data_IF_118540843112
#
_entry.id   IF_118540843112
#
_cell.length_a   1.000
_cell.length_b   1.000
_cell.length_c   1.000
_cell.angle_alpha   90.00
_cell.angle_beta   90.00
_cell.angle_gamma   90.00
#
_symmetry.space_group_name_H-M   'P 1'
#
loop_
_entity.id
_entity.type
_entity.pdbx_description
1 polymer ?
#
# COMPACT_ATOMS: atom_id res chain seq x y z
N UNK A 1 -14.14 11.46 -7.12
CA UNK A 1 -13.97 10.22 -7.83
C UNK A 1 -13.19 9.28 -7.97
N UNK A 2 -11.87 9.42 -7.47
CA UNK A 2 -10.89 8.74 -7.78
C UNK A 2 -10.87 7.34 -5.99
N UNK A 3 -12.22 7.58 -5.51
CA UNK A 3 -12.55 7.01 -4.05
C UNK A 3 -14.06 5.80 -4.78
N UNK A 4 -13.91 5.72 -5.88
CA UNK A 4 -15.15 5.31 -6.78
C UNK A 4 -14.66 4.17 -7.44
N UNK A 5 -13.29 3.79 -7.84
CA UNK A 5 -12.39 2.17 -8.21
C UNK A 5 -12.51 1.76 -6.92
N UNK A 6 -11.85 2.34 -6.08
CA UNK A 6 -11.67 1.05 -4.04
C UNK A 6 -13.23 0.56 -4.11
N UNK A 7 -13.94 1.51 -4.12
CA UNK A 7 -15.25 0.96 -3.92
C UNK A 7 -15.91 -0.24 -4.97
N UNK A 8 -15.53 -0.04 -6.18
CA UNK A 8 -16.14 -0.97 -7.03
C UNK A 8 -15.24 -2.11 -6.93
N UNK A 9 -13.81 -2.31 -6.65
CA UNK A 9 -13.02 -3.38 -6.75
C UNK A 9 -13.87 -3.96 -5.43
N UNK A 10 -13.87 -3.25 -4.35
CA UNK A 10 -14.61 -3.96 -3.14
C UNK A 10 -16.20 -4.69 -3.58
N UNK A 11 -16.61 -4.13 -4.49
CA UNK A 11 -18.21 -4.46 -5.05
C UNK A 11 -17.80 -5.61 -6.01
N UNK A 12 -16.22 -6.28 -6.21
CA UNK A 12 -16.21 -7.16 -6.90
C UNK A 12 -16.86 -6.97 -8.42
N UNK A 13 -16.79 -6.24 -9.25
CA UNK A 13 -17.42 -5.89 -10.54
C UNK A 13 -16.48 -6.28 -11.55
N UNK A 14 -16.92 -7.07 -12.92
CA UNK A 14 -15.99 -7.52 -13.78
C UNK A 14 -15.04 -6.27 -14.14
N UNK A 15 -15.68 -5.15 -15.04
CA UNK A 15 -14.50 -3.96 -14.86
C UNK A 15 -13.29 -3.54 -13.79
N UNK A 16 -13.85 -3.31 -12.45
CA UNK A 16 -13.08 -3.08 -11.42
C UNK A 16 -12.05 -3.89 -11.27
N UNK A 17 -12.50 -5.11 -11.75
CA UNK A 17 -11.22 -6.44 -11.30
C UNK A 17 -9.99 -6.88 -12.23
N UNK A 18 -10.88 -6.16 -13.49
CA UNK A 18 -9.92 -5.94 -14.47
C UNK A 18 -9.14 -4.97 -14.38
N UNK A 19 -9.62 -3.44 -14.02
CA UNK A 19 -8.56 -2.54 -14.12
C UNK A 19 -7.46 -2.95 -12.77
N UNK A 20 -8.29 -3.43 -11.99
CA UNK A 20 -7.23 -4.01 -10.92
C UNK A 20 -6.17 -5.24 -11.06
N UNK A 21 -6.64 -5.90 -11.90
CA UNK A 21 -5.36 -6.71 -12.68
C UNK A 21 -4.61 -5.62 -13.38
N UNK A 22 -4.56 -4.76 -14.60
CA UNK A 22 -3.72 -3.77 -15.08
C UNK A 22 -3.06 -2.93 -14.26
N UNK A 23 -3.42 -2.25 -12.97
CA UNK A 23 -2.77 -1.67 -11.72
C UNK A 23 -1.75 -2.34 -11.35
N UNK A 24 -1.99 -4.01 -10.86
CA UNK A 24 -1.29 -5.03 -10.29
C UNK A 24 0.12 -5.57 -11.00
N UNK A 25 -0.22 -5.08 -12.69
CA UNK A 25 0.74 -6.12 -13.62
C UNK A 25 2.12 -4.38 -13.70
N UNK A 26 1.18 -3.51 -13.32
CA UNK A 26 1.79 -1.77 -13.63
C UNK A 26 3.28 -1.58 -12.33
N UNK A 27 2.54 -2.23 -11.33
CA UNK A 27 3.03 -1.74 -10.01
C UNK A 27 4.48 -2.90 -9.85
N UNK A 28 4.21 -4.28 -10.43
CA UNK A 28 4.99 -5.58 -10.55
C UNK A 28 6.58 -5.23 -11.88
N UNK A 29 5.94 -4.83 -12.56
CA UNK A 29 6.23 -5.04 -14.40
C UNK A 29 6.48 -3.48 -14.96
N UNK A 30 6.02 -2.23 -14.36
CA UNK A 30 6.44 -1.15 -14.67
C UNK A 30 5.39 -0.88 -15.84
N UNK A 31 5.69 0.41 -16.39
CA UNK A 31 5.02 0.51 -17.37
C UNK A 31 5.16 -0.52 -19.15
N UNK A 32 4.34 -0.70 -19.86
CA UNK A 32 4.28 -1.27 -20.72
C UNK A 32 3.22 -0.81 -22.27
N UNK A 33 3.80 -1.69 -23.35
CA UNK A 33 2.78 -1.37 -24.31
C UNK A 33 1.36 -1.92 -24.32
N UNK A 34 0.26 -1.50 -24.97
CA UNK A 34 -0.95 -2.36 -25.10
C UNK A 34 -0.53 -3.75 -25.59
N UNK A 35 -0.26 -3.64 -26.56
CA UNK A 35 0.45 -5.17 -27.00
C UNK A 35 0.88 -6.22 -25.69
N UNK A 36 1.69 -5.90 -25.36
CA UNK A 36 2.45 -6.58 -24.62
C UNK A 36 1.33 -6.51 -23.21
N UNK A 37 0.96 -5.71 -22.47
CA UNK A 37 0.04 -5.71 -21.46
C UNK A 37 -1.41 -6.77 -21.88
N UNK A 38 -2.08 -7.21 -23.23
CA UNK A 38 -2.46 -7.87 -23.64
C UNK A 38 -2.16 -9.14 -23.90
N UNK A 39 -1.10 -9.67 -23.93
CA UNK A 39 -0.67 -10.99 -23.97
C UNK A 39 -0.01 -11.69 -22.64
N UNK A 40 0.84 -10.79 -21.59
CA UNK A 40 0.63 -10.44 -20.26
C UNK A 40 -0.55 -10.89 -19.34
N UNK A 41 -2.02 -10.39 -19.59
CA UNK A 41 -2.98 -10.66 -18.95
C UNK A 41 -3.87 -11.62 -19.45
N UNK A 42 -3.71 -11.92 -20.90
CA UNK A 42 -4.55 -12.99 -21.48
C UNK A 42 -5.72 -12.47 -21.99
N UNK A 43 -6.21 -11.54 -22.50
CA UNK A 43 -6.81 -9.94 -22.90
C UNK A 43 -6.67 -9.86 -24.12
N UNK A 44 -7.84 -9.95 -25.30
CA UNK A 44 -7.77 -8.88 -26.11
C UNK A 44 -7.24 -7.56 -26.55
N UNK A 45 -6.65 -7.34 -27.59
CA UNK A 45 -6.02 -6.07 -27.87
C UNK A 45 -7.26 -4.79 -27.34
N UNK A 46 -8.13 -4.82 -28.13
CA UNK A 46 -9.63 -3.67 -27.95
C UNK A 46 -9.93 -4.46 -26.75
N UNK A 47 -10.29 -5.02 -26.17
CA UNK A 47 -10.31 -4.85 -24.59
C UNK A 47 -9.58 -3.96 -23.27
N UNK A 48 -7.98 -4.18 -23.76
CA UNK A 48 -6.97 -3.77 -23.10
C UNK A 48 -7.35 -2.03 -23.31
N UNK A 49 -7.43 -2.00 -24.56
CA UNK A 49 -7.23 -0.50 -25.27
C UNK A 49 -8.41 0.30 -24.42
N UNK A 50 -9.76 -0.63 -23.94
CA UNK A 50 -10.64 0.36 -23.99
C UNK A 50 -10.40 0.80 -22.36
N UNK A 51 -9.78 -0.55 -21.61
CA UNK A 51 -9.68 -0.11 -20.05
C UNK A 51 -8.63 0.54 -19.69
N UNK A 52 -7.45 0.95 -20.77
CA UNK A 52 -6.10 1.88 -20.69
C UNK A 52 -6.80 3.07 -21.02
N UNK A 53 -7.64 3.60 -22.04
CA UNK A 53 -8.44 4.58 -21.74
C UNK A 53 -9.39 5.51 -20.50
N UNK A 54 -9.79 4.47 -20.63
CA UNK A 54 -11.01 4.85 -19.50
C UNK A 54 -10.13 5.09 -18.22
N UNK A 55 -8.80 4.35 -18.13
CA UNK A 55 -8.44 4.66 -16.56
C UNK A 55 -7.56 5.56 -16.90
N UNK A 56 -6.74 5.83 -18.23
CA UNK A 56 -6.20 7.38 -18.71
C UNK A 56 -7.05 8.45 -18.24
N UNK A 57 -8.72 8.34 -18.99
CA UNK A 57 -9.85 9.88 -18.60
C UNK A 57 -9.63 9.73 -17.05
N UNK A 58 -9.38 8.80 -16.72
CA UNK A 58 -10.01 8.43 -14.89
C UNK A 58 -8.63 8.86 -14.61
N UNK A 59 -7.78 9.40 -15.04
CA UNK A 59 -6.45 9.68 -14.20
C UNK A 59 -5.35 8.60 -13.55
N UNK A 60 -5.50 7.42 -13.76
CA UNK A 60 -5.22 6.36 -12.76
C UNK A 60 -3.85 5.90 -13.85
N UNK A 61 -3.58 6.18 -15.34
CA UNK A 61 -2.84 5.83 -16.32
C UNK A 61 -2.26 6.73 -16.84
N UNK A 62 -1.03 6.68 -17.10
CA UNK A 62 -0.36 8.22 -17.86
C UNK A 62 0.24 7.49 -19.43
N UNK A 63 -0.35 7.96 -20.69
CA UNK A 63 0.46 7.70 -21.63
C UNK A 63 2.25 8.68 -21.53
N UNK A 64 2.87 7.63 -21.36
CA UNK A 64 4.57 8.22 -21.92
C UNK A 64 4.70 8.67 -23.33
N UNK A 65 4.14 8.28 -24.18
CA UNK A 65 4.56 8.70 -25.46
C UNK A 65 5.27 7.36 -25.75
N UNK A 66 5.43 7.19 -27.11
CA UNK A 66 6.13 6.75 -28.23
C UNK A 66 7.54 5.99 -27.66
N UNK A 67 7.69 4.76 -27.61
CA UNK A 67 8.94 3.95 -27.04
C UNK A 67 9.78 3.72 -28.19
N UNK A 68 10.89 4.15 -28.22
CA UNK A 68 11.79 4.45 -29.20
C UNK A 68 12.19 3.14 -29.54
N UNK A 69 12.06 2.32 -30.56
CA UNK A 69 12.35 1.12 -31.56
C UNK A 69 13.29 1.42 -32.34
N UNK A 70 14.20 0.39 -32.85
CA UNK A 70 15.27 0.06 -33.41
C UNK A 70 14.49 0.49 -35.35
N UNK A 71 13.64 0.44 -35.47
CA UNK A 71 13.19 0.11 -36.47
C UNK A 71 11.33 -0.58 -36.68
N UNK A 72 10.57 0.01 -37.39
CA UNK A 72 8.95 -0.33 -37.53
C UNK A 72 8.37 0.48 -36.57
N UNK A 73 7.05 0.06 -36.14
CA UNK A 73 5.89 1.09 -35.40
C UNK A 73 6.43 1.23 -34.05
N UNK A 74 6.52 2.55 -33.79
CA UNK A 74 6.55 3.07 -32.26
C UNK A 74 5.15 2.83 -31.22
N UNK A 75 5.27 1.78 -30.40
CA UNK A 75 4.00 1.71 -29.80
C UNK A 75 3.99 2.94 -28.56
N UNK A 76 2.69 3.11 -27.92
CA UNK A 76 2.88 4.04 -27.07
C UNK A 76 2.98 3.29 -25.70
N UNK A 77 3.74 3.75 -24.92
CA UNK A 77 3.88 3.18 -23.82
C UNK A 77 3.22 3.89 -22.66
N UNK A 78 2.57 2.50 -21.67
CA UNK A 78 1.12 3.42 -20.59
C UNK A 78 2.22 2.88 -19.10
N UNK A 79 1.79 3.55 -18.30
CA UNK A 79 1.75 3.39 -17.08
C UNK A 79 1.17 4.07 -15.97
N UNK A 80 1.24 3.38 -14.59
CA UNK A 80 0.82 4.04 -13.48
C UNK A 80 1.19 5.66 -13.51
N UNK A 81 -0.05 6.24 -13.38
CA UNK A 81 0.07 8.06 -12.79
C UNK A 81 0.42 8.39 -11.56
N UNK A 82 1.62 8.29 -11.55
CA UNK A 82 2.67 8.69 -9.70
C UNK A 82 1.24 9.82 -8.86
N UNK A 83 0.88 10.46 -9.43
CA UNK A 83 0.15 11.89 -8.65
C UNK A 83 -1.44 11.28 -8.74
N UNK A 84 -1.44 9.96 -9.29
CA UNK A 84 -3.67 9.83 -9.12
C UNK A 84 -3.80 9.36 -7.48
N UNK A 85 -2.88 9.20 -6.48
CA UNK A 85 -3.05 9.21 -5.08
C UNK A 85 -1.66 8.93 -4.54
N UNK A 86 -1.96 9.05 -3.30
CA UNK A 86 -0.85 8.40 -2.46
C UNK A 86 -1.43 7.76 -0.96
N UNK A 87 -0.37 7.24 -0.46
CA UNK A 87 -0.41 6.22 0.87
C UNK A 87 0.32 6.60 1.56
N UNK A 88 0.56 6.60 3.11
CA UNK A 88 0.84 6.25 4.07
C UNK A 88 1.24 4.99 4.71
N UNK A 89 2.52 5.25 5.03
CA UNK A 89 2.85 3.98 5.53
C UNK A 89 3.22 4.24 7.23
N UNK A 90 2.69 3.74 8.20
CA UNK A 90 3.49 4.27 9.66
C UNK A 90 3.92 2.49 10.69
N UNK A 91 5.01 2.56 10.82
CA UNK A 91 5.48 1.65 11.68
C UNK A 91 6.07 2.01 12.74
N UNK A 92 5.20 1.14 13.92
CA UNK A 92 5.66 1.23 15.48
C UNK A 92 6.76 0.39 15.69
N UNK A 93 7.44 1.26 16.39
CA UNK A 93 8.34 0.51 17.35
C UNK A 93 8.41 0.59 18.64
N UNK A 94 9.11 0.09 19.54
CA UNK A 94 8.92 0.46 20.61
C UNK A 94 9.43 1.47 21.51
N UNK A 95 10.26 2.60 20.77
CA UNK A 95 10.62 3.85 21.42
C UNK A 95 10.59 4.81 20.12
N UNK A 96 10.29 4.34 18.98
CA UNK A 96 10.11 5.16 17.88
C UNK A 96 8.41 4.86 17.03
N UNK A 97 8.56 5.66 15.99
CA UNK A 97 7.92 5.36 15.07
C UNK A 97 8.60 5.69 13.37
N UNK A 98 8.38 5.42 12.38
CA UNK A 98 8.69 5.59 10.79
C UNK A 98 7.03 6.08 10.51
N UNK A 99 7.73 6.92 9.73
CA UNK A 99 6.30 7.29 8.76
C UNK A 99 7.04 7.51 7.74
N UNK A 100 5.85 7.29 6.37
CA UNK A 100 6.47 7.38 4.88
C UNK A 100 5.38 7.18 4.13
N UNK A 101 5.47 8.34 3.24
CA UNK A 101 4.86 8.70 2.21
C UNK A 101 5.57 8.32 0.28
N UNK A 102 4.32 7.56 0.20
CA UNK A 102 4.49 6.89 -0.98
C UNK A 102 3.61 7.69 -2.18
N UNK A 103 4.19 7.55 -3.59
CA UNK A 103 3.02 8.15 -4.55
C UNK A 103 2.07 6.63 -5.17
N UNK A 104 1.40 6.71 -5.97
CA UNK A 104 0.30 5.55 -6.73
C UNK A 104 1.44 4.37 -7.38
N UNK A 105 2.87 4.92 -7.82
CA UNK A 105 3.43 4.35 -8.52
C UNK A 105 4.30 3.21 -7.25
N UNK A 106 4.25 3.78 -6.35
CA UNK A 106 5.43 3.00 -5.34
C UNK A 106 6.85 4.02 -4.81
N UNK A 107 6.41 5.13 -5.57
CA UNK A 107 8.26 5.34 -5.28
C UNK A 107 7.89 6.60 -4.32
N UNK A 108 8.77 6.68 -2.96
CA UNK A 108 9.23 7.27 -1.85
C UNK A 108 9.17 8.68 -2.00
N UNK A 109 7.78 9.27 -1.51
CA UNK A 109 8.09 10.60 -1.44
C UNK A 109 8.65 11.42 -0.55
N UNK A 110 8.44 10.84 0.84
CA UNK A 110 9.00 11.62 2.18
C UNK A 110 9.31 10.23 2.97
N UNK A 111 9.97 10.71 3.56
CA UNK A 111 10.47 9.25 4.94
C UNK A 111 10.42 10.44 5.96
N UNK A 112 9.79 9.67 6.93
CA UNK A 112 10.76 10.46 8.78
C UNK A 112 10.75 8.97 9.43
N UNK A 113 12.08 8.95 9.78
CA UNK A 113 12.70 7.26 10.60
C UNK A 113 12.87 8.31 11.87
N UNK A 114 12.46 6.95 12.81
CA UNK A 114 12.96 7.03 14.34
C UNK A 114 12.91 8.64 14.80
N UNK A 115 10.96 9.25 14.75
CA UNK A 115 10.30 10.10 15.43
C UNK A 115 10.36 9.69 16.84
N UNK A 116 10.63 9.90 17.50
CA UNK A 116 9.98 10.28 19.27
C UNK A 116 8.96 9.56 19.49
N UNK A 117 8.79 8.21 20.11
CA UNK A 117 7.16 7.95 20.58
C UNK A 117 7.73 6.61 21.75
N UNK A 118 7.11 6.44 22.79
CA UNK A 118 7.18 5.54 23.50
C UNK A 118 6.06 4.79 23.43
N UNK A 119 5.95 3.38 22.66
CA UNK A 119 4.83 2.68 23.02
C UNK A 119 4.40 2.29 24.25
N UNK A 120 2.99 2.87 24.11
CA UNK A 120 1.91 2.24 25.66
C UNK A 120 0.93 1.91 25.04
N UNK A 121 0.62 0.58 25.46
CA UNK A 121 -0.62 -0.01 25.47
C UNK A 121 -1.81 0.67 25.84
N UNK A 122 -1.79 1.93 25.84
CA UNK A 122 -3.27 2.95 26.59
C UNK A 122 -3.92 3.80 25.40
N UNK A 123 -4.99 4.09 25.89
CA UNK A 123 -5.57 5.58 25.30
C UNK A 123 -4.77 6.50 24.65
N UNK A 124 -4.08 6.90 25.91
CA UNK A 124 -2.77 7.98 25.47
C UNK A 124 -2.17 7.56 24.54
N UNK A 125 -1.31 6.67 24.92
CA UNK A 125 -0.55 5.83 23.65
C UNK A 125 -0.94 5.93 22.34
N UNK A 126 -2.27 5.50 22.07
CA UNK A 126 -3.11 5.70 20.72
C UNK A 126 -3.09 7.22 20.35
N UNK A 127 -3.45 7.83 21.41
CA UNK A 127 -3.97 9.48 21.13
C UNK A 127 -2.24 10.11 20.48
N UNK A 128 -1.49 9.97 21.74
CA UNK A 128 0.10 10.34 21.17
C UNK A 128 0.40 9.63 19.56
N UNK A 129 0.30 8.60 18.64
CA UNK A 129 0.46 8.21 17.98
C UNK A 129 -0.22 9.28 16.76
N UNK A 130 -1.91 8.95 16.85
CA UNK A 130 -2.44 9.87 16.10
C UNK A 130 -2.00 11.52 16.03
N UNK A 131 -1.39 12.21 17.19
CA UNK A 131 -1.23 13.37 16.91
C UNK A 131 0.29 13.23 16.00
N UNK A 132 0.70 12.12 15.70
CA UNK A 132 2.27 12.35 15.38
C UNK A 132 2.01 11.83 14.20
N UNK A 133 1.44 11.03 13.50
CA UNK A 133 0.59 10.67 12.05
C UNK A 133 0.01 12.28 11.77
N UNK A 134 -0.88 13.03 12.36
CA UNK A 134 -2.03 13.92 11.65
C UNK A 134 -0.60 14.93 11.61
N UNK A 135 0.49 15.35 12.32
CA UNK A 135 1.52 16.31 12.43
C UNK A 135 2.52 15.63 11.03
N UNK A 136 2.78 14.39 11.21
CA UNK A 136 3.51 14.43 9.42
C UNK A 136 2.60 14.90 8.02
N UNK A 137 1.20 14.56 8.78
CA UNK A 137 0.39 14.62 7.31
C UNK A 137 -0.15 16.37 6.91
N UNK A 138 0.33 17.12 7.85
CA UNK A 138 -0.03 18.49 7.99
C UNK A 138 1.42 19.23 7.52
N UNK A 139 2.69 18.62 7.63
CA UNK A 139 3.35 19.39 6.61
C UNK A 139 3.75 18.66 5.11
N UNK A 140 3.20 17.76 4.78
CA UNK A 140 3.25 17.93 3.42
C UNK A 140 2.66 18.73 2.58
N UNK A 141 2.97 18.81 1.47
CA UNK A 141 2.57 19.89 0.53
C UNK A 141 1.64 19.19 -0.75
N UNK A 142 1.09 17.63 -0.62
CA UNK A 142 -0.09 17.19 -1.30
C UNK A 142 -1.29 17.93 -0.80
N UNK A 143 -2.27 17.31 -1.67
CA UNK A 143 -3.37 17.73 -1.45
C UNK A 143 -3.83 16.65 -0.68
N UNK A 144 -4.12 16.51 0.75
CA UNK A 144 -5.27 15.84 1.31
C UNK A 144 -6.23 14.87 1.18
N UNK A 145 -6.90 15.03 0.02
CA UNK A 145 -7.77 14.65 -0.33
C UNK A 145 -7.39 13.41 -1.64
N UNK A 146 -6.24 13.60 -2.21
CA UNK A 146 -5.11 12.65 -2.61
C UNK A 146 -4.52 11.32 -1.92
N UNK A 147 -5.16 11.61 -0.26
CA UNK A 147 -4.55 10.53 0.50
C UNK A 147 -5.37 9.75 0.17
N UNK A 148 -4.84 8.45 -0.21
CA UNK A 148 -6.12 7.35 -0.24
C UNK A 148 -6.40 6.33 0.93
N UNK A 149 -5.24 5.83 1.57
CA UNK A 149 -4.90 4.90 2.51
C UNK A 149 -3.74 5.24 3.39
N UNK A 150 -4.07 5.20 4.72
CA UNK A 150 -3.05 4.97 5.53
C UNK A 150 -2.76 3.73 6.67
N UNK A 151 -1.65 3.10 6.27
CA UNK A 151 -1.64 1.73 6.67
C UNK A 151 -0.60 2.14 8.19
N UNK A 152 -0.96 0.96 8.89
CA UNK A 152 -0.27 1.08 10.39
C UNK A 152 0.18 -0.36 10.91
N UNK A 153 1.47 -0.13 10.86
CA UNK A 153 1.98 -1.77 11.24
C UNK A 153 2.20 -2.02 12.59
N UNK A 154 1.54 -2.76 13.36
CA UNK A 154 1.61 -2.87 14.53
C UNK A 154 2.28 -4.53 15.04
N UNK A 155 2.94 -4.39 15.75
CA UNK A 155 3.32 -5.78 16.74
C UNK A 155 2.31 -6.91 17.05
N UNK A 156 2.48 -8.19 16.67
CA UNK A 156 1.65 -9.06 17.27
C UNK A 156 0.49 -9.85 16.33
N UNK A 157 -0.18 -9.74 17.22
CA UNK A 157 -1.60 -10.75 16.16
C UNK A 157 -2.64 -9.86 15.73
N UNK A 158 -2.46 -9.49 14.39
CA UNK A 158 -3.15 -8.66 13.94
C UNK A 158 -4.54 -9.41 12.82
N UNK A 159 -5.60 -9.25 12.64
CA UNK A 159 -6.35 -9.55 11.41
C UNK A 159 -6.30 -8.41 10.49
N UNK A 160 -5.81 -8.59 9.40
CA UNK A 160 -5.86 -7.10 8.17
C UNK A 160 -7.17 -6.87 7.39
N UNK A 161 -7.90 -8.11 7.80
CA UNK A 161 -9.26 -8.14 6.82
C UNK A 161 -9.93 -7.54 7.08
N UNK A 162 -10.23 -7.87 9.01
CA UNK A 162 -11.22 -7.59 10.03
C UNK A 162 -10.79 -6.12 10.46
N UNK A 163 -9.80 -5.77 10.70
CA UNK A 163 -9.38 -4.53 11.00
C UNK A 163 -8.47 -4.47 12.53
N UNK A 164 -9.01 -6.28 12.93
CA UNK A 164 -8.68 -6.20 14.44
C UNK A 164 -7.53 -5.96 15.14
N UNK A 165 -6.91 -5.46 15.77
CA UNK A 165 -5.51 -5.87 16.84
C UNK A 165 -5.72 -6.79 18.12
N UNK A 166 -5.09 -7.80 18.17
CA UNK A 166 -5.44 -8.38 19.40
C UNK A 166 -4.57 -8.42 20.32
N UNK A 167 -3.37 -7.87 20.34
CA UNK A 167 -2.15 -7.72 20.89
C UNK A 167 -2.06 -6.49 21.48
N UNK A 168 -2.46 -5.43 20.84
CA UNK A 168 -1.47 -4.19 20.65
C UNK A 168 -3.38 -3.08 20.91
N UNK A 169 -3.20 -1.55 21.18
CA UNK A 169 -4.78 -0.90 21.17
C UNK A 169 -5.91 -1.50 20.84
N UNK A 170 -5.83 -3.12 21.80
CA UNK A 170 -7.13 -3.41 21.92
C UNK A 170 -8.38 -2.83 23.38
N UNK A 171 -8.75 -2.04 23.15
CA UNK A 171 -9.58 -1.42 24.46
C UNK A 171 -11.09 -1.30 24.00
N UNK A 172 -10.95 -1.37 22.72
CA UNK A 172 -12.83 -1.30 22.56
C UNK A 172 -12.99 -2.75 21.66
N UNK A 173 -14.46 -3.21 21.64
CA UNK A 173 -14.61 -4.52 20.85
C UNK A 173 -14.92 -4.01 19.74
N UNK A 174 -14.20 -3.29 18.97
CA UNK A 174 -14.15 -2.55 18.01
C UNK A 174 -12.88 -2.80 17.00
N UNK A 175 -12.91 -2.88 15.52
CA UNK A 175 -11.39 -2.56 14.57
C UNK A 175 -10.66 -1.93 14.95
N UNK A 176 -9.31 -1.96 15.06
CA UNK A 176 -8.45 -0.46 15.42
C UNK A 176 -8.28 0.21 14.25
N UNK A 177 -8.61 -0.76 12.63
CA UNK A 177 -8.35 0.22 11.81
C UNK A 177 -9.52 1.02 11.73
N UNK A 178 -11.20 1.02 12.32
CA UNK A 178 -12.45 2.00 12.61
C UNK A 178 -11.91 2.68 13.31
N UNK A 179 -11.42 2.66 14.40
CA UNK A 179 -11.03 3.43 15.66
C UNK A 179 -10.04 4.87 15.30
N UNK A 180 -8.90 4.34 14.49
CA UNK A 180 -7.97 5.20 13.58
C UNK A 180 -8.55 5.88 12.70
N UNK A 181 -9.67 5.74 11.61
CA UNK A 181 -10.22 6.21 10.67
C UNK A 181 -10.89 7.24 11.42
N UNK A 182 -11.67 6.92 12.44
CA UNK A 182 -12.52 7.79 12.81
C UNK A 182 -11.19 8.99 14.01
N UNK A 183 -10.06 8.83 14.71
CA UNK A 183 -9.10 9.79 14.98
C UNK A 183 -8.79 10.47 14.00
N UNK A 184 -8.10 9.98 13.21
CA UNK A 184 -7.48 10.83 11.87
C UNK A 184 -8.07 11.44 10.70
N UNK A 185 -9.17 10.78 10.57
CA UNK A 185 -10.26 11.49 9.01
C UNK A 185 -9.61 10.65 7.55
N UNK A 186 -9.27 10.06 7.43
CA UNK A 186 -8.50 9.08 6.43
C UNK A 186 -9.27 7.67 6.93
N UNK A 187 -9.15 6.78 5.28
CA UNK A 187 -9.12 5.31 5.30
C UNK A 187 -7.74 4.45 6.21
N UNK A 188 -7.75 3.73 6.94
CA UNK A 188 -7.02 3.27 7.65
C UNK A 188 -7.30 1.34 7.91
N UNK A 189 -6.01 0.71 7.43
CA UNK A 189 -5.82 -0.26 7.34
C UNK A 189 -4.62 -0.51 8.30
N UNK A 190 -4.65 -2.08 9.10
CA UNK A 190 -3.63 -2.06 9.77
C UNK A 190 -3.37 -3.55 9.18
N UNK A 191 -1.62 -3.90 9.73
CA UNK A 191 -1.21 -5.10 9.41
C UNK A 191 -0.09 -5.65 10.15
N UNK A 192 0.60 -6.92 10.64
CA UNK A 192 1.73 -7.08 11.40
C UNK A 192 3.11 -6.36 10.94
N UNK A 193 3.42 -5.93 11.57
CA UNK A 193 5.05 -5.14 11.24
C UNK A 193 6.18 -5.87 10.56
N UNK A 194 5.93 -7.22 10.80
CA UNK A 194 6.46 -8.62 10.20
C UNK A 194 6.02 -8.73 8.63
N UNK A 195 5.00 -8.84 8.76
CA UNK A 195 4.43 -9.28 6.90
C UNK A 195 4.54 -8.02 6.10
N UNK A 196 3.86 -6.97 6.60
CA UNK A 196 4.69 -5.63 5.80
C UNK A 196 6.00 -5.44 5.71
N UNK A 197 7.08 -5.98 6.31
CA UNK A 197 8.18 -5.59 5.92
C UNK A 197 8.54 -6.65 5.10
N UNK A 198 8.09 -8.36 5.00
CA UNK A 198 7.80 -9.30 4.16
C UNK A 198 7.41 -8.76 2.90
N UNK A 199 6.75 -7.77 2.80
CA UNK A 199 5.72 -7.06 1.56
C UNK A 199 6.81 -6.03 1.34
N UNK A 200 7.21 -5.48 1.26
CA UNK A 200 8.49 -4.70 1.13
C UNK A 200 9.62 -5.01 0.79
N UNK A 201 10.04 -6.39 0.83
CA UNK A 201 11.55 -6.90 0.16
C UNK A 201 10.65 -7.74 -0.80
N UNK A 202 9.81 -8.18 -0.76
CA UNK A 202 9.39 -8.69 -1.84
C UNK A 202 8.92 -7.82 -2.97
N UNK A 203 8.35 -6.53 -2.91
CA UNK A 203 7.73 -5.26 -3.86
C UNK A 203 9.08 -4.58 -4.47
N UNK A 204 10.11 -4.28 -3.79
CA UNK A 204 11.15 -3.38 -3.97
C UNK A 204 12.42 -3.67 -3.39
N UNK A 205 12.64 -4.99 -2.59
CA UNK A 205 13.79 -5.47 -2.11
C UNK A 205 14.74 -6.43 -3.19
N UNK A 206 15.29 -7.44 -2.28
CA UNK A 206 16.18 -8.47 -3.30
C UNK A 206 15.72 -9.49 -3.50
N UNK A 207 14.33 -9.49 -3.72
CA UNK A 207 13.35 -10.63 -4.26
C UNK A 207 13.73 -10.55 -6.13
N UNK A 208 13.65 -11.57 -6.83
CA UNK A 208 13.88 -11.87 -7.85
C UNK A 208 13.08 -12.64 -8.76
N UNK A 209 11.59 -13.12 -8.06
CA UNK A 209 10.72 -13.54 -8.92
C UNK A 209 10.46 -15.25 -8.15
N UNK A 210 11.66 -15.24 -6.65
CA UNK A 210 11.20 -16.67 -5.72
C UNK A 210 9.60 -16.55 -5.41
N UNK A 211 9.26 -17.48 -5.24
CA UNK A 211 7.40 -17.94 -4.76
C UNK A 211 7.48 -18.14 -3.44
N UNK A 212 8.52 -18.42 -2.77
CA UNK A 212 8.39 -19.04 -1.39
C UNK A 212 9.12 -18.16 -0.55
N UNK A 213 9.20 -17.14 0.37
CA UNK A 213 10.15 -16.45 1.25
C UNK A 213 9.73 -16.88 2.32
N UNK A 214 10.95 -16.66 3.53
CA UNK A 214 11.11 -16.74 4.33
C UNK A 214 12.18 -15.32 5.11
N UNK A 215 10.90 -14.82 5.74
CA UNK A 215 11.67 -12.86 6.25
C UNK A 215 11.90 -13.28 7.89
N UNK A 216 12.86 -13.21 8.08
CA UNK A 216 13.57 -13.37 9.55
C UNK A 216 13.55 -12.04 10.12
N UNK A 217 12.96 -11.79 10.71
CA UNK A 217 12.67 -10.04 11.48
C UNK A 217 13.58 -10.41 13.62
N UNK A 218 14.86 -10.40 13.43
CA UNK A 218 15.40 -10.40 14.22
C UNK A 218 15.29 -8.79 15.34
N UNK A 219 14.75 -8.81 16.12
CA UNK A 219 14.85 -8.07 17.59
C UNK A 219 15.35 -8.35 18.68
N UNK A 220 15.71 -7.35 19.27
CA UNK A 220 16.92 -7.48 20.34
C UNK A 220 15.35 -7.96 21.80
N UNK A 221 14.79 -8.82 21.57
CA UNK A 221 13.92 -9.06 23.18
C UNK A 221 14.33 -9.96 23.93
N UNK A 222 14.33 -9.65 24.94
CA UNK A 222 14.58 -10.33 26.41
C UNK A 222 14.42 -11.43 27.01
N UNK A 223 12.82 -11.84 26.07
CA UNK A 223 12.36 -13.24 26.13
C UNK A 223 11.69 -13.75 25.06
N UNK A 224 12.72 -14.75 24.45
CA UNK A 224 12.34 -16.13 23.37
C UNK A 224 11.13 -16.83 23.85
N UNK A 225 9.80 -16.62 23.71
CA UNK A 225 8.82 -17.72 23.58
C UNK A 225 9.17 -18.16 22.07
N UNK A 226 9.53 -19.74 22.34
CA UNK A 226 8.82 -20.74 21.25
C UNK A 226 7.85 -20.81 21.62
N UNK A 227 6.87 -20.57 20.55
CA UNK A 227 6.06 -21.34 20.19
C UNK A 227 6.17 -22.74 19.17
N UNK A 228 6.20 -24.15 20.13
CA UNK A 228 5.76 -25.45 19.65
C UNK A 228 4.70 -25.17 19.14
N UNK A 229 4.76 -25.22 17.60
CA UNK A 229 3.26 -25.41 17.04
C UNK A 229 3.14 -27.31 17.24
N UNK A 230 2.48 -27.98 18.18
CA UNK A 230 2.17 -29.50 18.11
C UNK A 230 1.63 -29.85 17.01
N UNK A 231 2.07 -30.53 16.09
CA UNK A 231 1.70 -31.52 15.34
C UNK A 231 0.43 -32.40 15.33
#
# INVERSE_FOLDING_TARGET
MKQHLLKEIELGTKSALLKKKIITHYIYNGSSTITDLSKELDLSVPTVTKFISEMCEEGYINDYGKLETSGGRHPNLYGLNPESGYFIGVDIKRFAINIGLINFKGDMMELKMNIPYKFENSIEGLNELCKLISNFIKKLTIAKDKILNINVNVSGRVNPESGYSFSQFNFEERPLSEVLAEKLGYKVTIDNDTRAMTYGEYLKGCVNGEKDIIFVNTVSYTHLRAHETGA
#
